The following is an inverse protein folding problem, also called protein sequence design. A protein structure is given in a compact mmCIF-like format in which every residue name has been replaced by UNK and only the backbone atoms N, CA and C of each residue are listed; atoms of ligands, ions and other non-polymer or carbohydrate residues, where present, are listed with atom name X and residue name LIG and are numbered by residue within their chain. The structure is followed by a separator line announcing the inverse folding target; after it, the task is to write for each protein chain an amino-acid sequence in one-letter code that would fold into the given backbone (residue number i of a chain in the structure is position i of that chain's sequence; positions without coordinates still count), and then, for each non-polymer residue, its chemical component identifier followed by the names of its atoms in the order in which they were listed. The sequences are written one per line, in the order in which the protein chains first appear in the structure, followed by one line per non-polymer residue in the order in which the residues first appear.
data_IF_176660703469
#
_entry.id   IF_176660703469
#
_cell.length_a   1.000
_cell.length_b   1.000
_cell.length_c   1.000
_cell.angle_alpha   90.00
_cell.angle_beta   90.00
_cell.angle_gamma   90.00
#
_symmetry.space_group_name_H-M   'P 1'
#
loop_
_entity.id
_entity.type
_entity.pdbx_description
1 polymer ?
#
# COMPACT_ATOMS: atom_id res chain seq x y z
N UNK A 1 37.20 -7.66 -46.47
CA UNK A 1 37.01 -7.52 -44.71
C UNK A 1 34.97 -7.26 -44.66
N UNK A 2 34.64 -8.39 -44.13
CA UNK A 2 34.74 -9.44 -43.12
C UNK A 2 33.87 -10.70 -43.25
N UNK A 3 34.60 -11.81 -44.37
CA UNK A 3 34.42 -12.88 -43.38
C UNK A 3 34.96 -13.08 -42.14
N UNK A 4 33.81 -14.27 -41.61
CA UNK A 4 33.69 -14.72 -40.19
C UNK A 4 34.36 -16.17 -40.77
N UNK A 5 35.68 -16.11 -39.92
CA UNK A 5 36.57 -17.24 -39.71
C UNK A 5 36.36 -17.59 -38.45
N UNK A 6 36.42 -19.04 -38.04
CA UNK A 6 36.54 -19.88 -36.94
C UNK A 6 37.43 -21.19 -37.20
N UNK A 7 38.46 -21.54 -36.82
CA UNK A 7 39.65 -22.50 -36.94
C UNK A 7 40.74 -22.43 -37.43
N UNK A 8 42.13 -22.34 -37.42
CA UNK A 8 42.62 -22.49 -36.30
C UNK A 8 44.00 -23.13 -36.07
N UNK A 9 45.34 -22.66 -35.81
CA UNK A 9 46.36 -23.02 -35.55
C UNK A 9 46.77 -23.81 -34.28
N UNK A 10 47.55 -24.69 -33.56
CA UNK A 10 49.10 -24.63 -34.53
C UNK A 10 49.46 -26.52 -33.89
N UNK A 11 50.40 -26.88 -34.79
CA UNK A 11 50.85 -28.30 -33.65
C UNK A 11 52.12 -28.77 -34.59
N UNK A 12 52.66 -28.17 -35.79
CA UNK A 12 54.28 -28.38 -35.78
C UNK A 12 54.60 -30.29 -36.35
N UNK A 13 55.36 -30.05 -37.30
CA UNK A 13 56.36 -31.02 -37.33
C UNK A 13 56.27 -32.05 -38.69
N UNK A 14 56.49 -32.37 -39.87
CA UNK A 14 58.43 -32.63 -40.64
C UNK A 14 57.86 -34.42 -40.96
N UNK A 15 58.89 -34.16 -42.07
CA UNK A 15 59.85 -35.17 -42.59
C UNK A 15 59.09 -36.00 -44.04
N UNK A 16 59.88 -35.61 -45.03
CA UNK A 16 60.29 -36.45 -46.37
C UNK A 16 59.26 -37.19 -47.04
N UNK A 17 59.26 -36.74 -47.96
CA UNK A 17 59.59 -36.84 -49.38
C UNK A 17 60.49 -38.20 -50.29
N UNK A 18 60.40 -38.00 -51.71
CA UNK A 18 61.56 -39.35 -52.39
C UNK A 18 59.97 -39.93 -53.24
N UNK A 19 60.12 -40.26 -54.42
CA UNK A 19 61.35 -40.14 -55.24
C UNK A 19 59.55 -40.40 -57.19
N UNK A 20 60.11 -39.62 -58.03
CA UNK A 20 60.87 -39.72 -59.44
C UNK A 20 59.77 -40.63 -60.15
N UNK A 21 59.98 -39.93 -61.32
CA UNK A 21 58.85 -39.08 -62.43
C UNK A 21 58.69 -40.23 -63.99
N UNK A 22 57.94 -39.76 -65.20
CA UNK A 22 58.10 -39.78 -66.54
C UNK A 22 57.96 -40.93 -66.84
N UNK A 23 57.50 -41.13 -68.03
CA UNK A 23 57.24 -40.74 -69.05
C UNK A 23 56.28 -41.80 -70.35
N UNK A 24 55.37 -41.38 -70.95
CA UNK A 24 55.11 -42.32 -72.10
C UNK A 24 54.88 -43.46 -71.95
N UNK A 25 53.70 -43.86 -72.67
CA UNK A 25 53.39 -44.46 -74.18
C UNK A 25 51.83 -44.45 -74.19
N UNK A 26 51.31 -44.31 -75.87
CA UNK A 26 49.70 -44.56 -76.15
C UNK A 26 49.72 -46.00 -76.43
N UNK A 27 48.65 -46.32 -76.45
CA UNK A 27 47.93 -46.79 -78.01
C UNK A 27 46.15 -47.53 -76.94
N UNK A 28 45.08 -47.29 -77.60
CA UNK A 28 43.50 -47.78 -77.35
C UNK A 28 43.79 -48.84 -77.51
N UNK A 29 42.70 -49.76 -76.40
CA UNK A 29 41.40 -50.69 -76.56
C UNK A 29 40.50 -50.62 -75.86
N UNK A 30 39.46 -49.99 -76.49
CA UNK A 30 38.32 -49.17 -75.64
C UNK A 30 37.30 -49.70 -74.79
N UNK A 31 36.80 -49.10 -74.76
CA UNK A 31 34.90 -49.07 -74.26
C UNK A 31 34.16 -47.66 -73.94
N UNK A 32 33.32 -47.89 -74.70
CA UNK A 32 32.09 -46.73 -74.65
C UNK A 32 31.55 -46.22 -73.38
N UNK A 33 31.50 -45.25 -72.34
CA UNK A 33 30.89 -45.25 -71.47
C UNK A 33 29.82 -44.01 -71.40
N UNK A 34 28.50 -44.06 -72.00
CA UNK A 34 27.75 -42.73 -72.16
C UNK A 34 27.47 -41.94 -71.16
N UNK A 35 27.74 -41.18 -70.54
CA UNK A 35 26.60 -40.29 -69.40
C UNK A 35 25.47 -39.80 -69.94
N UNK A 36 24.73 -40.05 -68.99
CA UNK A 36 23.45 -39.67 -69.40
C UNK A 36 22.67 -38.64 -68.27
N UNK A 37 22.57 -37.61 -68.57
CA UNK A 37 22.19 -36.72 -68.26
C UNK A 37 20.92 -36.40 -67.59
N UNK A 38 19.98 -36.67 -66.48
CA UNK A 38 18.47 -36.97 -66.39
C UNK A 38 18.29 -35.56 -65.62
N UNK A 39 17.07 -34.82 -66.91
CA UNK A 39 16.25 -34.27 -66.40
C UNK A 39 15.34 -34.28 -65.05
N UNK A 40 15.98 -34.43 -64.06
CA UNK A 40 14.46 -34.25 -63.10
C UNK A 40 13.44 -33.33 -62.87
N UNK A 41 12.61 -34.21 -63.66
CA UNK A 41 11.17 -33.11 -63.75
C UNK A 41 10.83 -32.80 -62.57
N UNK A 42 10.78 -32.95 -61.57
CA UNK A 42 10.32 -32.25 -60.04
C UNK A 42 9.48 -31.38 -59.93
N UNK A 43 8.39 -30.94 -61.09
CA UNK A 43 7.94 -30.23 -60.99
C UNK A 43 6.46 -30.45 -59.73
N UNK A 44 6.08 -31.79 -58.97
CA UNK A 44 5.75 -32.34 -58.14
C UNK A 44 6.03 -31.16 -56.82
N UNK A 45 7.57 -31.57 -56.81
CA UNK A 45 8.04 -30.97 -55.59
C UNK A 45 8.44 -29.48 -55.23
N UNK A 46 8.07 -28.65 -56.61
CA UNK A 46 8.17 -27.47 -56.60
C UNK A 46 7.00 -26.99 -56.17
N UNK A 47 6.03 -27.87 -57.08
CA UNK A 47 4.73 -27.08 -56.50
C UNK A 47 4.16 -27.09 -55.07
N UNK A 48 4.64 -28.81 -54.38
CA UNK A 48 5.03 -28.59 -52.75
C UNK A 48 5.21 -27.81 -51.99
N UNK A 49 6.17 -27.52 -52.58
CA UNK A 49 7.12 -26.30 -51.92
C UNK A 49 6.63 -24.84 -51.89
N UNK A 50 6.36 -24.33 -53.19
CA UNK A 50 5.33 -23.09 -53.97
C UNK A 50 4.23 -23.51 -52.50
N UNK A 51 3.28 -24.41 -52.14
CA UNK A 51 1.96 -24.63 -51.18
C UNK A 51 2.57 -23.87 -50.18
N UNK A 52 3.79 -24.87 -49.79
CA UNK A 52 4.28 -24.78 -48.67
C UNK A 52 4.78 -23.15 -48.05
N UNK A 53 5.12 -22.75 -48.89
CA UNK A 53 5.82 -21.31 -48.48
C UNK A 53 4.34 -20.52 -48.58
N UNK A 54 3.30 -20.86 -49.23
CA UNK A 54 1.99 -19.76 -49.57
C UNK A 54 1.34 -20.01 -48.00
N UNK A 55 1.22 -20.96 -47.77
CA UNK A 55 0.27 -21.36 -46.14
C UNK A 55 1.21 -20.79 -44.87
N UNK A 56 2.69 -20.74 -44.81
CA UNK A 56 3.35 -20.33 -44.51
C UNK A 56 3.00 -18.58 -44.27
N UNK A 57 3.36 -18.24 -45.39
CA UNK A 57 2.69 -16.73 -45.61
C UNK A 57 1.53 -16.59 -44.84
N UNK A 58 -0.07 -17.33 -45.32
CA UNK A 58 -0.97 -17.02 -44.99
C UNK A 58 -1.02 -16.95 -43.51
N UNK A 59 -0.50 -18.08 -42.95
CA UNK A 59 -0.33 -18.29 -41.31
C UNK A 59 0.95 -17.26 -40.89
N UNK A 60 1.29 -16.78 -41.23
CA UNK A 60 2.52 -15.63 -40.70
C UNK A 60 1.37 -14.33 -40.45
N UNK A 61 1.01 -14.04 -42.23
CA UNK A 61 0.03 -13.06 -41.92
C UNK A 61 -1.38 -12.83 -41.29
N UNK A 62 -2.09 -14.33 -40.73
CA UNK A 62 -3.23 -14.51 -40.12
C UNK A 62 -2.44 -14.31 -38.42
N UNK A 63 -1.35 -14.81 -38.48
CA UNK A 63 -0.86 -13.88 -36.96
C UNK A 63 -0.58 -12.45 -36.52
N UNK A 64 0.29 -12.06 -37.68
CA UNK A 64 0.18 -10.39 -37.40
C UNK A 64 -0.94 -9.54 -37.75
N UNK A 65 -1.76 -10.12 -38.45
CA UNK A 65 -2.75 -9.43 -38.21
C UNK A 65 -4.11 -9.56 -36.84
N UNK A 66 -3.60 -10.70 -36.28
CA UNK A 66 -4.16 -11.33 -34.83
C UNK A 66 -3.32 -10.45 -33.58
N UNK A 67 -2.16 -10.25 -33.88
CA UNK A 67 -1.36 -8.87 -33.23
C UNK A 67 -1.40 -7.84 -33.47
N UNK A 68 -2.01 -7.34 -34.94
CA UNK A 68 -2.21 -6.15 -34.81
C UNK A 68 -3.46 -5.75 -34.29
N UNK A 69 -4.71 -6.67 -34.10
CA UNK A 69 -6.09 -7.09 -33.65
C UNK A 69 -6.09 -6.81 -32.06
N UNK A 70 -5.00 -7.50 -31.54
CA UNK A 70 -4.31 -7.37 -30.39
C UNK A 70 -4.45 -6.35 -29.63
N UNK A 71 -3.38 -5.07 -30.59
CA UNK A 71 -3.31 -3.96 -30.20
C UNK A 71 -4.35 -2.62 -30.78
N UNK A 72 -5.54 -2.89 -31.16
CA UNK A 72 -6.61 -2.06 -30.02
C UNK A 72 -6.87 -2.33 -29.04
N UNK A 73 -6.30 -1.02 -28.36
CA UNK A 73 -7.12 -0.55 -27.35
C UNK A 73 -7.85 0.06 -27.49
N UNK A 74 -9.24 -0.32 -27.88
CA UNK A 74 -10.62 0.60 -28.06
C UNK A 74 -9.74 0.91 -26.36
N UNK A 75 -10.13 2.84 -26.34
CA UNK A 75 -10.44 3.11 -25.08
C UNK A 75 -12.29 2.60 -24.91
N UNK A 76 -12.36 1.45 -24.07
CA UNK A 76 -13.73 1.01 -23.80
C UNK A 76 -13.42 2.33 -22.87
N UNK A 77 -14.01 3.26 -22.71
CA UNK A 77 -15.18 4.71 -21.89
C UNK A 77 -16.02 3.59 -21.82
N UNK A 78 -16.14 2.56 -20.67
CA UNK A 78 -17.55 1.97 -20.03
C UNK A 78 -17.62 3.02 -19.28
N UNK A 79 -18.33 3.83 -20.12
CA UNK A 79 -19.62 4.78 -19.41
C UNK A 79 -19.96 2.99 -19.03
N UNK A 80 -19.98 2.28 -18.23
CA UNK A 80 -20.27 2.04 -16.67
C UNK A 80 -21.10 3.21 -16.51
N UNK A 81 -22.32 3.15 -16.54
CA UNK A 81 -22.68 4.32 -15.33
C UNK A 81 -22.76 3.83 -14.20
N UNK A 82 -21.64 4.12 -13.68
CA UNK A 82 -21.61 3.43 -12.42
C UNK A 82 -22.68 3.58 -11.72
N UNK A 83 -23.47 2.98 -11.27
CA UNK A 83 -24.72 3.10 -10.40
C UNK A 83 -24.22 3.87 -9.49
N UNK A 84 -24.41 4.93 -8.69
CA UNK A 84 -24.03 5.29 -7.92
C UNK A 84 -24.79 4.82 -6.32
N UNK A 85 -25.53 3.98 -6.54
CA UNK A 85 -25.85 3.15 -5.64
C UNK A 85 -24.90 1.83 -4.95
N UNK A 86 -23.57 1.58 -6.23
CA UNK A 86 -22.44 0.86 -5.88
C UNK A 86 -21.28 1.51 -5.48
N UNK A 87 -21.37 2.52 -4.96
CA UNK A 87 -20.02 3.00 -4.48
C UNK A 87 -20.47 3.67 -2.93
N UNK A 88 -19.40 3.66 -2.05
CA UNK A 88 -19.34 3.42 -1.30
C UNK A 88 -18.60 5.19 -0.63
N UNK A 89 -19.36 6.13 -0.10
CA UNK A 89 -19.01 7.51 0.96
C UNK A 89 -18.34 7.07 2.00
N UNK A 90 -17.67 7.61 2.74
CA UNK A 90 -17.24 7.65 3.76
C UNK A 90 -16.26 9.08 4.40
N UNK A 91 -16.00 9.25 5.48
CA UNK A 91 -15.36 10.44 5.91
C UNK A 91 -13.93 9.90 6.03
N UNK A 92 -13.10 10.57 5.86
CA UNK A 92 -11.35 10.31 6.40
C UNK A 92 -11.14 11.51 6.68
N UNK A 93 -10.59 11.52 8.48
CA UNK A 93 -9.96 12.46 8.79
C UNK A 93 -8.52 11.64 9.44
N UNK A 94 -7.91 12.67 9.73
CA UNK A 94 -6.31 12.17 9.95
C UNK A 94 -5.58 13.32 11.09
N UNK A 95 -4.43 12.89 12.12
CA UNK A 95 -3.85 14.32 12.93
C UNK A 95 -5.01 15.17 13.44
N UNK A 96 -6.01 14.61 14.52
CA UNK A 96 -6.87 15.72 14.76
C UNK A 96 -6.25 16.13 16.36
N UNK A 97 -5.15 15.97 16.88
CA UNK A 97 -4.83 16.17 17.99
C UNK A 97 -5.30 17.16 18.84
N UNK A 98 -6.58 16.90 19.13
CA UNK A 98 -7.28 16.99 19.85
C UNK A 98 -6.75 17.78 21.07
N UNK A 99 -6.24 18.65 21.53
CA UNK A 99 -5.53 19.59 23.07
C UNK A 99 -6.60 20.13 24.07
N UNK A 100 -6.92 18.66 24.67
CA UNK A 100 -8.11 18.69 25.91
C UNK A 100 -7.47 19.93 26.92
N UNK A 101 -6.36 20.57 26.60
CA UNK A 101 -5.87 21.40 27.83
C UNK A 101 -5.64 23.15 27.15
N UNK A 102 -6.04 22.98 26.30
CA UNK A 102 -5.98 24.38 24.81
C UNK A 102 -6.57 25.00 25.81
N UNK A 103 -6.23 26.78 25.87
CA UNK A 103 -6.86 27.60 26.22
C UNK A 103 -6.68 28.90 25.64
N UNK A 104 -7.69 29.24 24.73
CA UNK A 104 -7.62 30.21 23.52
C UNK A 104 -7.06 31.81 24.01
N UNK A 105 -6.69 31.92 24.77
CA UNK A 105 -5.78 33.08 26.10
C UNK A 105 -4.17 32.65 26.64
N UNK A 106 -4.06 31.80 25.76
CA UNK A 106 -2.72 31.19 26.23
C UNK A 106 -1.51 31.24 25.03
N UNK A 107 -0.39 31.56 25.25
CA UNK A 107 0.12 31.99 23.56
C UNK A 107 1.05 30.75 23.34
N UNK A 108 1.15 30.81 22.49
CA UNK A 108 2.00 29.07 21.85
C UNK A 108 3.07 29.18 22.20
N UNK A 109 3.73 30.25 23.25
CA UNK A 109 5.37 29.95 24.49
C UNK A 109 5.41 28.87 25.09
N UNK A 110 4.06 28.86 25.67
CA UNK A 110 3.63 27.64 26.66
C UNK A 110 2.87 26.87 25.84
N UNK A 111 2.90 26.29 24.36
CA UNK A 111 2.11 25.71 24.34
C UNK A 111 0.46 25.84 23.87
N UNK A 112 0.19 27.16 24.08
CA UNK A 112 -1.39 27.03 24.36
C UNK A 112 -2.24 26.40 25.37
N UNK A 113 -1.54 26.19 26.50
CA UNK A 113 -1.94 25.25 27.55
C UNK A 113 -1.78 26.20 29.40
N UNK A 114 -3.18 25.69 29.58
CA UNK A 114 -3.49 26.22 31.06
C UNK A 114 -2.65 25.52 32.47
N UNK A 115 -1.59 24.45 31.62
CA UNK A 115 -1.27 23.50 32.55
C UNK A 115 0.34 23.63 32.36
N UNK A 116 0.73 23.41 33.89
CA UNK A 116 2.59 23.54 33.85
C UNK A 116 3.18 22.81 33.21
N UNK A 117 4.21 22.91 32.82
CA UNK A 117 5.13 22.49 31.68
C UNK A 117 6.15 21.87 33.07
N UNK A 118 6.50 20.25 33.29
CA UNK A 118 7.04 19.49 34.28
C UNK A 118 8.53 20.54 34.51
N UNK A 119 9.04 20.38 35.78
CA UNK A 119 10.16 20.95 35.90
C UNK A 119 10.15 22.23 35.30
N UNK A 120 9.52 23.16 34.69
CA UNK A 120 9.72 24.49 34.27
C UNK A 120 9.32 25.08 35.52
N UNK A 121 9.50 26.46 35.48
CA UNK A 121 9.49 27.53 36.79
C UNK A 121 8.26 28.51 35.61
N UNK A 122 7.71 28.52 34.41
CA UNK A 122 7.63 29.16 33.67
C UNK A 122 5.93 28.96 33.85
N UNK A 123 5.15 29.66 34.53
CA UNK A 123 3.90 29.66 34.40
C UNK A 123 3.31 29.90 33.37
N UNK A 124 1.75 29.78 32.76
CA UNK A 124 1.09 29.68 31.15
C UNK A 124 1.20 31.56 31.29
N UNK A 125 1.66 31.63 30.11
CA UNK A 125 1.89 33.40 29.17
C UNK A 125 0.62 33.40 29.00
N UNK A 126 -0.20 34.53 29.09
CA UNK A 126 -1.34 34.96 28.20
C UNK A 126 -0.90 35.90 26.86
N UNK A 127 -2.12 34.99 26.19
CA UNK A 127 -1.89 35.43 24.30
C UNK A 127 -2.39 37.06 24.74
N UNK A 128 -2.05 37.86 23.65
CA UNK A 128 -2.49 39.15 23.47
C UNK A 128 -3.68 39.56 22.53
N UNK A 129 -4.23 38.11 22.10
CA UNK A 129 -5.40 37.89 21.58
C UNK A 129 -6.02 36.50 22.00
N UNK A 130 -7.34 36.38 21.88
CA UNK A 130 -8.19 35.05 21.80
C UNK A 130 -8.45 34.69 20.74
N UNK A 131 -7.28 33.37 20.78
CA UNK A 131 -7.46 32.67 19.44
C UNK A 131 -8.54 31.09 19.59
N UNK A 132 -10.36 31.59 19.35
CA UNK A 132 -11.17 30.41 19.85
C UNK A 132 -11.19 29.14 18.53
N UNK A 133 -10.53 29.23 17.74
CA UNK A 133 -10.33 27.97 16.61
C UNK A 133 -8.51 27.54 16.08
N UNK A 134 -8.00 28.11 17.19
CA UNK A 134 -6.24 27.77 17.32
C UNK A 134 -5.70 28.94 16.54
N UNK A 135 -4.12 28.44 17.06
CA UNK A 135 -3.01 29.65 16.20
C UNK A 135 -1.84 28.41 15.43
N UNK A 136 -1.42 28.54 14.52
CA UNK A 136 0.07 27.63 14.53
C UNK A 136 0.42 27.41 15.62
N UNK A 137 1.38 26.33 15.42
CA UNK A 137 2.13 26.16 16.96
C UNK A 137 1.50 25.58 17.70
N UNK A 138 0.08 25.43 17.86
CA UNK A 138 -0.92 24.77 18.87
C UNK A 138 -1.18 23.23 18.33
N UNK A 139 -1.70 22.55 19.36
CA UNK A 139 -2.62 21.26 18.38
C UNK A 139 -4.14 21.58 18.86
N UNK A 140 -4.98 21.66 18.10
CA UNK A 140 -6.39 21.32 17.98
C UNK A 140 -6.85 21.76 19.02
N UNK A 141 -8.05 22.68 19.40
CA UNK A 141 -9.11 23.00 20.17
C UNK A 141 -10.16 22.57 19.92
N UNK A 142 -10.89 22.09 21.10
CA UNK A 142 -12.50 21.29 20.78
C UNK A 142 -13.72 22.22 19.91
N UNK A 143 -13.43 23.41 20.14
CA UNK A 143 -14.22 24.38 18.99
C UNK A 143 -13.58 24.13 17.48
N UNK A 144 -12.65 23.80 17.18
CA UNK A 144 -11.87 23.52 16.00
C UNK A 144 -12.72 22.30 15.52
N UNK A 145 -12.60 20.97 16.24
CA UNK A 145 -13.39 19.87 15.99
C UNK A 145 -14.48 19.80 15.92
N UNK A 146 -15.34 20.84 16.62
CA UNK A 146 -16.73 21.04 16.67
C UNK A 146 -17.00 21.41 15.33
N UNK A 147 -16.25 22.61 14.76
CA UNK A 147 -16.50 23.41 13.92
C UNK A 147 -16.47 22.31 12.26
N UNK A 148 -15.54 21.34 12.48
CA UNK A 148 -15.46 20.11 11.38
C UNK A 148 -16.21 19.26 11.20
N UNK A 149 -16.63 18.61 12.63
CA UNK A 149 -17.67 17.65 12.77
C UNK A 149 -19.34 18.25 12.22
N UNK A 150 -19.73 19.91 12.41
CA UNK A 150 -20.55 20.42 11.75
C UNK A 150 -20.35 20.65 10.61
N UNK A 151 -19.61 20.76 10.12
CA UNK A 151 -19.44 20.60 8.58
C UNK A 151 -19.24 19.37 7.89
N UNK A 152 -18.88 18.42 8.30
CA UNK A 152 -19.11 17.17 8.17
C UNK A 152 -20.87 16.87 7.81
N UNK A 153 -21.13 17.21 9.21
CA UNK A 153 -22.82 16.82 8.84
C UNK A 153 -23.53 17.89 7.87
N UNK A 154 -23.08 18.83 7.40
CA UNK A 154 -23.74 19.65 6.60
C UNK A 154 -23.69 18.96 5.13
N UNK A 155 -22.24 18.54 4.70
CA UNK A 155 -21.78 17.83 3.95
C UNK A 155 -22.60 16.44 3.67
N UNK A 156 -22.97 15.86 4.80
CA UNK A 156 -23.39 14.38 5.04
C UNK A 156 -25.31 14.80 4.41
N UNK A 157 -25.69 15.77 4.58
CA UNK A 157 -26.87 16.10 4.30
C UNK A 157 -27.03 16.49 3.17
N UNK A 158 -26.23 16.58 2.80
CA UNK A 158 -25.99 17.95 0.79
C UNK A 158 -25.63 16.57 -0.10
N UNK A 159 -25.25 15.53 0.16
CA UNK A 159 -24.65 14.31 -0.63
C UNK A 159 -25.86 13.42 -0.65
N UNK A 160 -26.08 12.56 -1.86
CA UNK A 160 -27.25 12.33 -2.39
C UNK A 160 -27.00 10.41 -1.55
N UNK A 161 -25.89 10.17 -0.88
CA UNK A 161 -25.73 9.08 -0.30
C UNK A 161 -25.26 9.22 1.13
N UNK A 162 -25.71 8.75 2.18
CA UNK A 162 -25.15 9.27 3.40
C UNK A 162 -23.55 8.57 3.45
N UNK A 163 -22.82 8.81 4.54
CA UNK A 163 -21.51 8.47 4.38
C UNK A 163 -21.70 6.84 5.27
N UNK A 164 -21.57 5.58 4.47
CA UNK A 164 -21.25 4.28 5.52
C UNK A 164 -20.66 4.24 6.44
N UNK A 165 -19.52 5.40 6.50
CA UNK A 165 -18.67 4.92 8.29
C UNK A 165 -17.84 6.50 7.48
N UNK A 166 -17.10 6.58 9.05
CA UNK A 166 -15.94 7.34 9.76
C UNK A 166 -15.03 6.58 9.39
N UNK A 167 -13.57 7.46 8.74
CA UNK A 167 -12.16 6.41 9.23
C UNK A 167 -11.41 7.80 9.73
N UNK A 168 -10.92 7.55 10.89
CA UNK A 168 -9.84 8.30 11.43
C UNK A 168 -8.58 7.87 11.76
N UNK A 169 -7.30 8.20 10.81
CA UNK A 169 -5.88 7.50 10.79
C UNK A 169 -5.13 7.53 11.77
N UNK A 170 -5.36 7.89 13.23
CA UNK A 170 -4.44 8.59 14.08
C UNK A 170 -4.33 9.61 14.20
N UNK A 171 -3.54 9.98 15.83
CA UNK A 171 -3.48 11.32 16.11
C UNK A 171 -4.71 11.94 16.65
N UNK A 172 -5.31 11.55 17.42
CA UNK A 172 -6.26 12.13 18.18
C UNK A 172 -5.47 13.31 19.58
N UNK A 173 -4.68 12.46 20.44
CA UNK A 173 -3.75 13.13 21.21
C UNK A 173 -3.09 14.23 20.89
N UNK A 174 -3.10 15.16 21.90
CA UNK A 174 -2.32 16.38 21.43
C UNK A 174 -1.07 15.73 21.80
N UNK A 175 0.21 16.54 21.11
CA UNK A 175 1.47 16.46 21.23
C UNK A 175 2.06 16.84 22.83
N UNK A 176 2.93 15.94 22.91
CA UNK A 176 4.32 16.38 24.21
C UNK A 176 3.42 16.41 25.35
N UNK A 177 2.22 15.66 25.93
CA UNK A 177 1.29 15.46 27.06
C UNK A 177 2.40 15.21 28.54
N UNK A 178 3.90 14.15 27.81
CA UNK A 178 4.50 14.06 28.27
C UNK A 178 5.77 14.80 28.94
N UNK A 179 5.46 15.81 28.78
CA UNK A 179 6.53 17.07 28.78
C UNK A 179 5.54 18.02 29.89
N UNK A 180 4.30 17.91 30.66
CA UNK A 180 3.47 18.62 31.31
C UNK A 180 3.19 17.83 32.34
N UNK A 181 2.46 18.29 33.31
CA UNK A 181 1.93 17.89 34.72
C UNK A 181 0.64 16.92 34.82
N UNK A 182 0.72 15.98 34.18
CA UNK A 182 -0.62 15.38 33.45
C UNK A 182 -0.29 13.85 33.52
N UNK A 183 -1.66 13.48 33.89
CA UNK A 183 -1.86 11.91 33.74
C UNK A 183 -1.60 11.29 32.00
N UNK A 184 -0.28 11.17 31.19
CA UNK A 184 -0.55 11.35 30.22
C UNK A 184 -1.39 9.89 29.77
N UNK A 185 -1.82 8.63 29.91
CA UNK A 185 -2.35 7.75 29.14
C UNK A 185 -3.93 7.99 29.38
N UNK A 186 -4.38 8.73 30.55
CA UNK A 186 -5.41 9.24 30.72
C UNK A 186 -6.42 10.31 29.75
N UNK A 187 -5.11 11.05 29.53
CA UNK A 187 -5.01 12.42 28.60
C UNK A 187 -5.45 11.85 27.23
N UNK A 188 -4.82 11.02 26.87
CA UNK A 188 -4.70 9.79 25.42
C UNK A 188 -6.39 9.70 25.33
N UNK A 189 -6.99 8.51 26.35
CA UNK A 189 -8.09 8.48 26.24
C UNK A 189 -8.88 9.28 26.64
N UNK A 190 -8.79 10.22 27.40
CA UNK A 190 -9.74 11.43 26.43
C UNK A 190 -10.24 12.30 25.79
N UNK A 191 -8.49 12.10 25.19
CA UNK A 191 -8.49 13.01 23.87
C UNK A 191 -9.39 12.09 22.67
N UNK A 192 -9.00 10.58 22.72
CA UNK A 192 -10.12 9.95 21.64
C UNK A 192 -12.03 9.70 22.25
N UNK A 193 -11.83 9.87 23.30
CA UNK A 193 -13.39 9.69 23.52
C UNK A 193 -14.08 11.11 22.94
N UNK A 194 -13.63 12.15 23.47
CA UNK A 194 -14.02 13.40 23.46
C UNK A 194 -14.02 13.43 21.54
N UNK A 195 -13.29 13.08 21.20
CA UNK A 195 -13.84 13.12 18.95
C UNK A 195 -14.10 12.09 18.46
N UNK A 196 -14.39 10.86 19.64
CA UNK A 196 -15.49 10.24 19.03
C UNK A 196 -16.75 10.56 19.37
N UNK A 197 -16.82 11.06 20.33
CA UNK A 197 -18.44 11.76 20.63
C UNK A 197 -19.02 12.74 20.06
N UNK A 198 -18.02 13.81 19.70
CA UNK A 198 -18.15 14.93 18.60
C UNK A 198 -18.44 14.26 16.99
N UNK A 199 -17.59 13.84 17.04
CA UNK A 199 -18.10 12.86 15.51
C UNK A 199 -19.11 11.71 15.22
N UNK A 200 -19.47 11.32 16.40
CA UNK A 200 -20.73 10.71 16.55
C UNK A 200 -22.15 11.64 16.64
N UNK A 201 -21.48 12.64 17.05
CA UNK A 201 -22.89 13.67 17.58
C UNK A 201 -23.66 14.17 16.46
N UNK A 202 -22.24 13.99 15.84
CA UNK A 202 -22.64 14.94 13.81
C UNK A 202 -23.20 14.14 12.90
N UNK A 203 -22.94 12.23 13.27
CA UNK A 203 -23.25 11.04 12.37
C UNK A 203 -23.96 10.24 13.62
N UNK A 204 -25.17 10.16 14.02
CA UNK A 204 -24.96 9.41 15.33
C UNK A 204 -25.04 7.57 14.79
N UNK A 205 -25.41 7.34 13.75
CA UNK A 205 -25.64 6.27 12.81
C UNK A 205 -24.73 5.26 12.45
N UNK A 206 -23.59 6.43 12.18
CA UNK A 206 -22.50 5.96 11.43
C UNK A 206 -21.45 5.37 12.57
N UNK A 207 -20.68 4.48 11.83
CA UNK A 207 -20.16 3.99 12.95
C UNK A 207 -18.77 4.41 12.44
N UNK A 208 -17.76 4.93 13.32
CA UNK A 208 -16.28 5.27 13.75
C UNK A 208 -15.67 4.45 13.30
N UNK A 209 -14.18 3.82 12.79
CA UNK A 209 -12.95 3.37 12.99
C UNK A 209 -11.80 4.25 12.77
N UNK A 210 -11.05 3.66 13.93
CA UNK A 210 -9.58 3.91 14.42
C UNK A 210 -8.51 3.53 14.06
N UNK A 211 -7.55 3.88 13.32
CA UNK A 211 -6.48 3.97 13.63
C UNK A 211 -5.61 4.24 15.00
N UNK A 212 -4.84 3.63 15.40
CA UNK A 212 -3.95 4.26 16.94
C UNK A 212 -3.03 4.79 15.89
N UNK A 213 -2.40 5.95 15.93
CA UNK A 213 -1.09 7.18 15.87
C UNK A 213 -0.24 7.15 17.16
N UNK A 214 1.29 7.54 16.87
CA UNK A 214 2.12 7.63 17.22
C UNK A 214 1.93 8.52 18.99
N UNK A 215 0.99 9.14 18.39
CA UNK A 215 0.71 10.30 19.73
C UNK A 215 -0.89 9.85 20.81
N UNK A 216 -1.32 8.81 20.13
CA UNK A 216 -1.84 7.98 20.49
C UNK A 216 -1.46 6.69 21.65
N UNK A 217 -0.56 6.57 21.90
CA UNK A 217 0.21 5.89 22.47
C UNK A 217 1.32 6.86 24.06
N UNK A 218 1.75 6.25 24.89
CA UNK A 218 1.59 6.86 25.81
C UNK A 218 3.06 7.44 25.70
N UNK A 219 3.74 6.66 25.18
CA UNK A 219 5.56 7.00 24.61
C UNK A 219 5.71 6.93 22.94
N UNK A 220 5.69 8.38 23.08
CA UNK A 220 5.57 8.64 21.29
C UNK A 220 6.85 7.99 20.41
N UNK A 221 6.08 7.33 19.62
CA UNK A 221 6.51 6.42 18.42
C UNK A 221 6.83 5.14 19.41
N UNK A 222 6.73 4.64 20.69
CA UNK A 222 6.94 3.01 21.16
C UNK A 222 5.35 2.77 21.95
N UNK A 223 5.50 2.15 20.95
CA UNK A 223 4.10 0.91 21.39
C UNK A 223 4.17 -0.06 22.43
N UNK A 224 2.80 -0.41 22.83
CA UNK A 224 3.56 -1.12 24.02
C UNK A 224 3.97 -2.74 23.66
N UNK A 225 4.59 -3.16 24.58
CA UNK A 225 5.67 -4.53 23.66
C UNK A 225 4.92 -5.31 24.57
N UNK A 226 3.70 -5.89 25.13
CA UNK A 226 2.99 -6.63 25.66
C UNK A 226 2.01 -7.35 24.78
N UNK A 227 1.93 -8.60 24.38
CA UNK A 227 0.03 -9.58 24.17
C UNK A 227 -0.80 -9.14 24.86
N UNK A 228 -1.81 -8.80 24.92
CA UNK A 228 -3.01 -7.68 26.03
C UNK A 228 -2.39 -7.29 26.73
N UNK A 229 -1.78 -6.22 26.61
CA UNK A 229 -1.95 -5.16 26.98
C UNK A 229 -2.68 -4.66 27.62
N UNK A 230 -2.99 -4.05 29.29
CA UNK A 230 -4.32 -3.54 29.83
C UNK A 230 -4.61 -2.37 28.73
N UNK A 231 -3.47 -1.45 28.55
CA UNK A 231 -3.62 0.16 27.46
C UNK A 231 -4.54 -0.26 25.86
N UNK A 232 -4.01 -1.61 24.84
CA UNK A 232 -5.12 -1.56 24.04
C UNK A 232 -6.61 -2.11 24.27
N UNK A 233 -6.75 -2.84 25.77
CA UNK A 233 -8.17 -3.19 25.90
C UNK A 233 -8.95 -1.91 26.84
N UNK A 234 -8.08 -0.88 27.68
CA UNK A 234 -8.74 0.22 27.43
C UNK A 234 -9.29 1.04 26.65
N UNK A 235 -8.29 0.34 25.89
CA UNK A 235 -8.28 1.58 24.45
C UNK A 235 -9.49 1.39 23.41
N UNK A 236 -9.92 -0.07 23.70
CA UNK A 236 -10.99 -0.82 22.76
C UNK A 236 -12.21 -0.76 23.55
N UNK A 237 -12.15 -0.57 24.79
CA UNK A 237 -13.77 -0.07 25.60
C UNK A 237 -14.34 0.80 24.82
N UNK A 238 -13.28 1.99 24.86
CA UNK A 238 -13.76 3.53 24.17
C UNK A 238 -14.22 3.56 22.70
N UNK A 239 -13.58 2.34 21.76
CA UNK A 239 -13.75 2.24 20.71
C UNK A 239 -15.09 1.74 20.36
N UNK A 240 -15.51 0.45 20.75
CA UNK A 240 -16.50 -0.51 20.93
C UNK A 240 -17.80 0.29 20.81
N UNK A 241 -17.88 1.56 21.56
CA UNK A 241 -19.12 1.73 21.72
C UNK A 241 -19.55 2.69 19.96
N UNK A 242 -18.81 3.08 19.56
CA UNK A 242 -18.98 4.01 18.50
C UNK A 242 -18.28 2.89 16.96
N UNK A 243 -17.81 2.47 17.18
CA UNK A 243 -17.33 1.02 16.05
C UNK A 243 -18.77 0.37 15.30
N UNK A 244 -19.97 0.17 16.22
CA UNK A 244 -20.75 -1.26 16.21
C UNK A 244 -21.91 -0.79 16.48
N UNK A 245 -22.43 0.40 16.41
CA UNK A 245 -23.08 1.63 16.74
C UNK A 245 -25.09 1.20 15.70
N UNK A 246 -24.22 0.40 14.59
CA UNK A 246 -25.29 0.17 13.48
C UNK A 246 -25.25 -1.09 13.55
N UNK A 247 -26.67 -1.63 13.07
CA UNK A 247 -26.72 -3.16 13.04
C UNK A 247 -26.36 -3.90 11.98
N UNK A 248 -25.68 -3.22 10.69
CA UNK A 248 -25.06 -3.96 9.54
C UNK A 248 -23.77 -4.18 10.16
N UNK A 249 -23.12 -3.61 11.06
CA UNK A 249 -21.69 -4.05 11.54
C UNK A 249 -21.83 -5.09 12.62
N UNK A 250 -23.00 -5.50 13.15
CA UNK A 250 -23.15 -5.81 14.13
C UNK A 250 -23.62 -7.65 13.90
N UNK A 251 -22.78 -8.27 13.83
CA UNK A 251 -22.63 -9.43 13.65
C UNK A 251 -22.64 -10.21 15.20
N UNK A 252 -22.95 -11.33 15.97
CA UNK A 252 -22.65 -11.25 17.34
C UNK A 252 -21.04 -11.89 17.67
N UNK A 253 -20.56 -12.13 16.76
CA UNK A 253 -18.88 -11.94 16.66
C UNK A 253 -17.93 -10.86 16.52
N UNK A 254 -18.76 -9.87 16.30
CA UNK A 254 -17.83 -8.86 15.46
C UNK A 254 -17.20 -8.22 16.44
N UNK A 255 -17.45 -7.76 17.66
CA UNK A 255 -16.64 -7.13 18.69
C UNK A 255 -15.72 -8.67 19.17
N UNK A 256 -15.60 -9.79 19.51
CA UNK A 256 -14.87 -10.41 19.97
C UNK A 256 -13.55 -10.85 18.92
N UNK A 257 -14.12 -10.76 17.31
CA UNK A 257 -12.92 -10.94 16.66
C UNK A 257 -12.01 -9.72 16.70
N UNK A 258 -13.15 -8.48 17.05
CA UNK A 258 -12.27 -7.15 17.12
C UNK A 258 -11.03 -6.98 18.51
N UNK A 259 -11.26 -7.50 19.52
CA UNK A 259 -11.12 -8.15 20.40
C UNK A 259 -9.99 -8.78 20.53
N UNK A 260 -9.74 -9.82 19.56
CA UNK A 260 -8.50 -10.97 19.63
C UNK A 260 -7.25 -10.87 19.15
N UNK A 261 -7.64 -9.54 18.16
CA UNK A 261 -6.71 -8.32 17.24
C UNK A 261 -6.38 -7.54 18.36
N UNK A 262 -7.08 -6.83 18.32
CA UNK A 262 -6.84 -5.52 19.11
C UNK A 262 -6.22 -5.43 19.99
N UNK A 263 -6.27 -6.32 20.84
CA UNK A 263 -5.65 -7.00 22.07
C UNK A 263 -4.18 -7.29 22.18
N UNK A 264 -3.87 -8.16 20.89
CA UNK A 264 -2.41 -8.58 20.33
C UNK A 264 -1.57 -6.86 20.03
N UNK A 265 -1.97 -5.93 19.71
CA UNK A 265 -1.81 -5.02 18.76
C UNK A 265 -1.52 -3.87 18.17
N UNK A 266 -3.49 -3.27 18.46
CA UNK A 266 -3.78 -2.17 18.09
C UNK A 266 -4.54 -2.61 16.67
N UNK A 267 -4.38 -3.66 16.03
CA UNK A 267 -4.67 -3.91 14.59
C UNK A 267 -6.03 -4.45 14.44
N UNK A 268 -6.91 -4.20 13.50
CA UNK A 268 -7.97 -5.64 13.41
C UNK A 268 -8.72 -4.83 11.91
N UNK A 269 -9.54 -5.66 11.97
CA UNK A 269 -10.39 -5.99 10.36
C UNK A 269 -11.99 -5.56 10.96
N UNK A 270 -12.29 -4.64 9.97
CA UNK A 270 -14.00 -4.93 9.87
C UNK A 270 -14.62 -5.17 8.13
N UNK A 271 -15.69 -5.50 8.55
CA UNK A 271 -16.38 -5.83 7.34
C UNK A 271 -17.48 -4.89 6.33
N UNK A 272 -17.58 -4.45 5.63
CA UNK A 272 -18.23 -3.11 5.46
C UNK A 272 -18.77 -3.58 3.86
N UNK A 273 -19.91 -2.93 3.40
CA UNK A 273 -20.66 -3.18 2.82
C UNK A 273 -21.42 -4.50 2.37
N UNK A 274 -22.35 -5.25 3.65
CA UNK A 274 -22.75 -6.64 3.09
C UNK A 274 -21.97 -7.42 3.08
N UNK A 275 -20.15 -6.95 3.77
CA UNK A 275 -19.22 -8.04 3.62
C UNK A 275 -18.56 -7.88 2.42
N UNK A 276 -18.61 -7.40 1.36
CA UNK A 276 -17.96 -7.23 -0.02
C UNK A 276 -16.52 -6.32 0.09
N UNK A 277 -16.46 -5.84 1.12
CA UNK A 277 -15.05 -5.23 1.16
C UNK A 277 -14.78 -5.52 2.67
N UNK A 278 -13.04 -5.48 2.58
CA UNK A 278 -12.90 -6.15 4.05
C UNK A 278 -12.23 -4.47 4.35
N UNK A 279 -12.05 -3.71 5.57
CA UNK A 279 -11.17 -2.99 6.20
C UNK A 279 -10.31 -3.21 6.56
N UNK A 280 -9.29 -3.21 6.60
CA UNK A 280 -7.80 -3.53 7.43
C UNK A 280 -7.05 -2.57 8.06
N UNK A 281 -7.13 -2.37 9.56
CA UNK A 281 -6.78 -1.17 10.26
C UNK A 281 -5.37 -1.65 10.69
N UNK A 282 -4.59 -1.19 10.44
CA UNK A 282 -2.71 -0.92 10.89
C UNK A 282 -2.25 -0.54 11.92
N UNK A 283 -2.04 -1.18 12.92
CA UNK A 283 -1.19 -0.69 13.45
C UNK A 283 0.30 -0.18 13.12
N UNK A 284 0.93 0.84 12.34
CA UNK A 284 2.08 1.11 12.11
C UNK A 284 2.90 1.50 12.86
N UNK A 285 2.76 1.82 14.24
CA UNK A 285 3.70 2.01 14.80
C UNK A 285 4.51 1.34 15.43
N UNK A 286 4.61 -0.38 15.09
CA UNK A 286 5.09 -1.65 15.03
C UNK A 286 6.35 -1.47 14.04
N UNK A 287 6.22 -0.70 12.94
CA UNK A 287 7.24 -0.44 12.18
C UNK A 287 8.02 0.93 12.00
N UNK A 288 7.74 1.56 13.12
CA UNK A 288 8.57 3.20 12.74
C UNK A 288 10.21 2.41 13.31
N UNK A 289 11.36 3.06 12.61
CA UNK A 289 12.36 2.66 13.19
C UNK A 289 12.61 2.53 14.31
N UNK A 290 12.30 3.64 15.02
CA UNK A 290 12.84 4.09 16.63
C UNK A 290 12.19 3.11 17.38
N UNK A 291 11.28 2.65 16.89
CA UNK A 291 11.06 1.40 18.01
C UNK A 291 11.63 -0.23 17.67
N UNK A 292 11.02 -0.13 16.44
CA UNK A 292 11.72 -1.86 15.67
C UNK A 292 12.68 -1.80 15.99
N UNK A 293 14.07 -0.92 15.95
CA UNK A 293 15.55 -0.97 16.25
C UNK A 293 16.01 -1.86 17.54
N UNK A 294 15.28 -0.60 18.20
CA UNK A 294 15.36 -0.80 19.95
C UNK A 294 14.89 -1.91 21.11
N UNK A 295 13.93 -2.69 20.26
CA UNK A 295 12.84 -3.45 21.02
C UNK A 295 12.57 -4.93 20.38
N UNK A 296 12.56 -6.00 20.86
CA UNK A 296 12.35 -7.37 20.31
C UNK A 296 11.09 -7.70 19.78
N UNK A 297 10.57 -7.32 21.42
CA UNK A 297 9.14 -7.47 21.41
C UNK A 297 8.10 -6.68 20.37
N UNK A 298 8.59 -5.32 20.23
CA UNK A 298 7.91 -4.53 18.78
C UNK A 298 8.20 -5.53 17.59
N UNK A 299 9.51 -5.48 17.59
CA UNK A 299 9.51 -6.58 16.05
C UNK A 299 8.89 -7.81 16.59
N UNK A 300 8.75 -8.56 17.15
CA UNK A 300 7.60 -9.96 17.24
C UNK A 300 6.40 -9.19 17.43
N UNK A 301 5.56 -8.61 17.90
CA UNK A 301 4.19 -7.93 17.46
C UNK A 301 4.30 -7.82 15.80
N UNK A 302 4.94 -6.79 15.92
CA UNK A 302 5.15 -6.42 14.04
C UNK A 302 4.96 -7.43 12.95
N UNK A 303 5.58 -8.80 13.27
CA UNK A 303 5.46 -9.83 12.72
C UNK A 303 4.26 -10.80 12.77
N UNK A 304 3.86 -10.63 14.00
CA UNK A 304 2.39 -11.25 14.19
C UNK A 304 1.28 -10.11 13.07
N UNK A 305 1.18 -9.25 13.10
CA UNK A 305 0.56 -8.18 12.53
C UNK A 305 0.64 -8.46 10.80
N UNK A 306 2.31 -8.50 10.87
CA UNK A 306 2.38 -8.75 9.07
C UNK A 306 1.93 -10.29 8.68
N UNK A 307 2.14 -10.91 9.59
CA UNK A 307 1.25 -12.97 9.29
C UNK A 307 0.04 -12.50 9.29
N UNK A 308 -0.66 -11.96 9.67
CA UNK A 308 -2.04 -11.74 10.08
C UNK A 308 -2.51 -10.90 9.04
N UNK A 309 -1.68 -10.17 8.26
CA UNK A 309 -2.07 -8.90 7.03
C UNK A 309 -1.98 -10.10 5.72
N UNK A 310 -1.28 -10.67 5.68
CA UNK A 310 -0.68 -11.70 4.95
C UNK A 310 -1.86 -12.72 4.37
N UNK A 311 -2.62 -13.10 5.54
CA UNK A 311 -3.56 -14.18 5.53
C UNK A 311 -4.90 -13.45 5.64
N UNK A 312 -5.31 -12.01 6.09
CA UNK A 312 -6.24 -11.44 5.29
C UNK A 312 -6.63 -11.62 4.05
N UNK A 313 -5.53 -10.72 3.03
CA UNK A 313 -5.19 -10.53 1.91
C UNK A 313 -5.54 -11.74 1.14
N UNK A 314 -4.61 -13.30 1.48
CA UNK A 314 -5.50 -14.42 0.85
C UNK A 314 -6.36 -14.66 0.96
N UNK A 315 -6.86 -14.40 2.03
CA UNK A 315 -8.85 -14.42 2.62
C UNK A 315 -9.69 -13.93 1.51
N UNK A 316 -9.15 -12.49 1.43
CA UNK A 316 -10.06 -11.82 0.22
C UNK A 316 -9.59 -12.15 -0.94
N UNK A 317 -8.81 -12.20 -1.26
CA UNK A 317 -8.66 -12.81 -3.05
C UNK A 317 -9.27 -14.24 -3.02
N UNK A 318 -9.37 -14.97 -2.18
CA UNK A 318 -10.18 -16.76 -2.39
C UNK A 318 -11.35 -16.62 -2.43
N UNK A 319 -12.24 -15.31 -1.57
CA UNK A 319 -13.53 -15.01 -1.58
C UNK A 319 -14.00 -13.89 -2.28
N UNK A 320 -12.96 -13.82 -3.48
CA UNK A 320 -13.26 -12.26 -4.29
C UNK A 320 -14.07 -11.19 -3.65
N UNK A 321 -13.34 -10.71 -2.46
CA UNK A 321 -13.36 -9.30 -1.83
C UNK A 321 -12.49 -7.86 -2.29
N UNK A 322 -12.84 -7.24 -1.97
CA UNK A 322 -12.58 -6.04 -2.09
C UNK A 322 -11.76 -5.24 -0.63
N UNK A 323 -10.39 -4.64 -0.69
CA UNK A 323 -9.61 -4.76 1.03
C UNK A 323 -9.31 -3.17 0.88
N UNK A 324 -9.66 -2.59 1.64
CA UNK A 324 -8.87 -1.36 1.92
C UNK A 324 -8.11 -1.17 3.49
N UNK A 325 -6.32 -0.58 2.59
CA UNK A 325 -5.47 -1.36 3.88
C UNK A 325 -5.39 0.51 4.33
N UNK A 326 -5.39 0.45 5.85
CA UNK A 326 -5.50 1.86 6.62
C UNK A 326 -4.31 1.94 7.68
N UNK A 327 -3.46 2.67 7.84
CA UNK A 327 -2.69 2.68 9.48
C UNK A 327 -2.65 4.69 9.21
N UNK A 328 -1.78 4.92 10.11
CA UNK A 328 -1.21 5.93 10.93
C UNK A 328 0.08 6.69 10.11
N UNK A 329 0.83 5.92 10.43
CA UNK A 329 2.83 6.60 10.03
C UNK A 329 2.57 4.96 8.24
N UNK A 330 2.79 6.35 7.34
CA UNK A 330 2.76 5.94 6.01
C UNK A 330 3.90 4.78 6.00
N UNK A 331 4.46 3.55 4.77
CA UNK A 331 5.22 2.93 4.66
C UNK A 331 5.92 4.05 3.64
N UNK A 332 7.40 3.53 3.68
CA UNK A 332 8.14 4.03 2.65
C UNK A 332 9.07 5.54 3.62
N UNK A 333 9.11 7.22 2.51
CA UNK A 333 9.99 7.65 3.09
C UNK A 333 9.71 8.83 3.89
N UNK A 334 10.05 9.27 4.82
CA UNK A 334 10.11 10.95 5.48
C UNK A 334 9.40 11.85 4.17
N UNK A 335 8.50 12.40 4.23
CA UNK A 335 7.93 13.49 3.33
C UNK A 335 8.13 14.37 3.79
N UNK A 336 9.21 15.03 4.56
CA UNK A 336 9.47 16.42 5.12
C UNK A 336 10.54 16.77 4.45
N UNK A 337 10.94 17.39 4.03
CA UNK A 337 11.95 18.46 3.34
C UNK A 337 12.40 20.12 3.88
N UNK A 338 13.59 19.78 4.81
CA UNK A 338 14.27 20.77 4.88
C UNK A 338 14.53 21.16 3.16
N UNK A 339 13.98 22.75 3.08
CA UNK A 339 13.88 23.01 1.66
C UNK A 339 14.50 22.29 0.04
N UNK A 340 13.96 22.56 -0.17
CA UNK A 340 14.04 21.86 -2.00
C UNK A 340 14.47 20.47 -2.53
N UNK A 341 13.67 20.35 -3.65
CA UNK A 341 13.62 19.16 -4.64
C UNK A 341 13.31 17.75 -3.98
N UNK A 342 12.21 17.52 -4.73
CA UNK A 342 11.54 15.84 -4.22
C UNK A 342 12.77 15.39 -5.28
N UNK A 343 13.18 14.54 -4.78
CA UNK A 343 13.49 12.54 -5.49
C UNK A 343 12.69 11.83 -4.64
N UNK A 344 12.48 10.97 -5.96
CA UNK A 344 11.65 9.71 -6.46
C UNK A 344 12.64 8.62 -6.06
N UNK A 345 12.73 8.01 -5.23
CA UNK A 345 13.78 6.46 -5.87
C UNK A 345 12.45 5.28 -6.14
N UNK A 346 12.68 4.25 -7.09
CA UNK A 346 11.88 3.85 -7.82
C UNK A 346 11.54 2.51 -7.06
N UNK A 347 9.98 2.05 -6.47
CA UNK A 347 9.70 1.02 -6.04
C UNK A 347 9.89 0.13 -7.16
N UNK A 348 10.85 -0.68 -7.28
CA UNK A 348 10.89 -1.82 -8.26
C UNK A 348 10.17 -3.16 -7.29
N UNK A 349 9.11 -3.00 -8.15
CA UNK A 349 8.00 -3.87 -7.96
C UNK A 349 8.82 -5.29 -8.34
N UNK A 350 9.38 -5.79 -7.71
CA UNK A 350 9.78 -6.90 -7.87
C UNK A 350 8.50 -8.34 -7.79
N UNK A 351 8.28 -8.38 -8.83
CA UNK A 351 7.44 -10.13 -8.99
C UNK A 351 8.17 -10.82 -8.85
N UNK A 352 7.58 -11.59 -7.69
CA UNK A 352 8.19 -12.69 -7.36
C UNK A 352 7.52 -13.76 -8.28
N UNK A 353 8.67 -14.06 -8.64
CA UNK A 353 8.26 -15.12 -10.10
C UNK A 353 8.34 -16.56 -8.94
#
# INVERSE_FOLDING_TARGET
MVVQISHGESGSNELQDSSFPKDNEMILVGEKRKIRCYRNNNYSLYIIIAALVLLCIVLSVGLLLKMLHSKSCEVIQSRSKRNMADSIMFFWLSDIHLDIFYNNSISTQTSCRSIQIKNDTVYPISSTYKALYGIPGCDTPLELLKSTANEMQKINTNIKNSAEFILVTGDQAAHDYDQFQVDVEQSIFLSANKTLIELSSALPLTPIFLAVGNNDIVYDYQPPVKVNDSFYKNYAEIMESFMFISTDVVNNNAISHFRETFYIGGFYKVYIKEASIILLVLNTNYWITKAYESNRDVVYIGNIQMSWLITQLKEAQLKNKKVIITGHIPPGIKVILEGQHFFSFPVTCGVLQ
#
